data_IF_703644644149
#
_entry.id   IF_703644644149
#
_cell.length_a   1.000
_cell.length_b   1.000
_cell.length_c   1.000
_cell.angle_alpha   90.00
_cell.angle_beta   90.00
_cell.angle_gamma   90.00
#
_symmetry.space_group_name_H-M   'P 1'
#
loop_
_entity.id
_entity.type
_entity.pdbx_description
1 polymer ?
#
# COMPACT_ATOMS: atom_id res chain seq x y z
N UNK A 1 -51.49 11.17 45.19
CA UNK A 1 -50.23 10.85 44.91
C UNK A 1 -50.29 10.68 43.49
N UNK A 2 -48.93 11.52 43.21
CA UNK A 2 -49.09 12.29 41.65
C UNK A 2 -47.67 11.42 40.69
N UNK A 3 -47.83 10.89 40.07
CA UNK A 3 -47.06 10.19 39.10
C UNK A 3 -46.74 11.07 38.57
N UNK A 4 -45.38 11.04 38.30
CA UNK A 4 -43.86 11.87 37.34
C UNK A 4 -44.14 10.93 36.17
N UNK A 5 -44.03 10.90 34.88
CA UNK A 5 -44.17 10.09 33.59
C UNK A 5 -42.41 11.08 33.43
N UNK A 6 -41.40 10.56 33.39
CA UNK A 6 -39.81 10.66 33.03
C UNK A 6 -40.31 10.57 31.49
N UNK A 7 -39.98 11.26 30.34
CA UNK A 7 -40.17 11.18 28.85
C UNK A 7 -38.51 11.11 29.03
N UNK A 8 -37.59 10.34 28.62
CA UNK A 8 -36.25 9.91 27.37
C UNK A 8 -36.15 10.35 26.76
N UNK A 9 -35.62 11.53 26.09
CA UNK A 9 -35.74 12.06 25.41
C UNK A 9 -34.39 11.24 24.29
N UNK A 10 -34.98 10.51 23.09
CA UNK A 10 -33.49 9.51 22.41
C UNK A 10 -32.82 10.59 21.59
N UNK A 11 -31.60 10.85 21.94
CA UNK A 11 -30.91 11.66 20.96
C UNK A 11 -30.60 10.60 19.84
N UNK A 12 -31.57 11.09 18.58
CA UNK A 12 -30.16 10.38 17.80
C UNK A 12 -29.28 11.47 17.43
N UNK A 13 -28.31 11.05 16.83
CA UNK A 13 -26.73 11.24 16.45
C UNK A 13 -27.01 10.87 15.31
N UNK A 14 -27.64 12.03 14.24
CA UNK A 14 -27.91 11.69 13.08
C UNK A 14 -26.05 11.72 12.44
N UNK A 15 -25.84 10.41 12.04
CA UNK A 15 -24.34 10.06 11.83
C UNK A 15 -23.84 10.91 10.66
N UNK A 16 -23.02 11.66 10.42
CA UNK A 16 -22.36 12.25 9.21
C UNK A 16 -22.27 11.22 8.19
N UNK A 17 -23.11 10.94 6.80
CA UNK A 17 -22.89 9.97 6.14
C UNK A 17 -21.69 10.80 5.42
N UNK A 18 -20.32 9.90 5.46
CA UNK A 18 -18.82 10.44 4.57
C UNK A 18 -19.52 9.81 3.57
N UNK A 19 -19.26 10.64 2.29
CA UNK A 19 -19.09 10.25 1.12
C UNK A 19 -17.91 9.55 0.90
N UNK A 20 -18.54 8.36 -0.13
CA UNK A 20 -17.30 7.27 -0.39
C UNK A 20 -16.22 8.26 -1.12
N UNK A 21 -14.68 8.23 -1.15
CA UNK A 21 -13.50 8.95 -1.57
C UNK A 21 -13.87 9.12 -3.18
N UNK A 22 -13.51 10.13 -3.87
CA UNK A 22 -13.40 9.61 -4.86
C UNK A 22 -12.21 9.36 -5.61
N UNK A 23 -11.56 7.90 -6.45
CA UNK A 23 -10.82 7.32 -7.00
C UNK A 23 -9.98 8.34 -8.07
N UNK A 24 -9.11 9.05 -7.92
CA UNK A 24 -8.39 9.99 -8.70
C UNK A 24 -7.09 10.94 -8.65
N UNK A 25 -6.42 10.52 -7.35
CA UNK A 25 -5.09 10.63 -6.74
C UNK A 25 -5.16 11.66 -6.12
N UNK A 26 -6.10 12.58 -6.04
CA UNK A 26 -6.09 14.35 -5.38
C UNK A 26 -6.83 14.25 -4.37
N UNK A 27 -6.56 15.61 -2.92
CA UNK A 27 -6.90 16.09 -2.44
C UNK A 27 -7.11 15.11 -1.60
N UNK A 28 -6.25 13.81 -1.09
CA UNK A 28 -6.52 13.08 -0.45
C UNK A 28 -6.66 13.34 0.84
N UNK A 29 -6.29 14.06 1.53
CA UNK A 29 -6.47 14.59 3.02
C UNK A 29 -7.98 15.37 3.26
N UNK A 30 -8.54 15.75 2.65
CA UNK A 30 -9.97 16.26 2.72
C UNK A 30 -11.15 15.50 1.88
N UNK A 31 -10.58 14.57 1.14
CA UNK A 31 -11.08 13.13 1.01
C UNK A 31 -11.25 11.57 2.02
N UNK A 32 -10.38 11.92 2.62
CA UNK A 32 -9.59 10.62 3.91
C UNK A 32 -10.01 11.32 5.01
N UNK A 33 -10.59 10.37 6.15
CA UNK A 33 -10.48 10.21 7.78
C UNK A 33 -8.84 11.24 8.15
N UNK A 34 -8.72 11.57 9.00
CA UNK A 34 -7.56 12.09 9.17
C UNK A 34 -6.55 10.66 9.15
N UNK A 35 -5.27 10.72 8.79
CA UNK A 35 -4.26 9.84 8.43
C UNK A 35 -3.98 8.44 9.29
N UNK A 36 -4.34 7.91 9.15
CA UNK A 36 -3.74 6.67 10.35
C UNK A 36 -2.55 6.13 10.54
N UNK A 37 -1.67 6.68 9.46
CA UNK A 37 0.13 6.53 9.87
C UNK A 37 0.81 8.01 9.21
N UNK A 38 1.67 8.80 9.17
CA UNK A 38 2.29 9.63 8.90
C UNK A 38 3.94 9.19 8.58
N UNK A 39 4.68 9.22 7.88
CA UNK A 39 6.06 8.81 8.09
C UNK A 39 7.24 10.14 7.83
N UNK A 40 8.23 10.21 8.14
CA UNK A 40 9.08 11.30 8.32
C UNK A 40 10.81 10.87 7.87
N UNK A 41 10.40 9.52 7.51
CA UNK A 41 12.23 8.94 6.89
C UNK A 41 12.37 9.41 5.09
N UNK A 42 13.53 10.17 5.46
CA UNK A 42 13.72 10.79 3.87
C UNK A 42 13.51 9.08 2.45
N UNK A 43 13.57 9.76 1.73
CA UNK A 43 13.33 8.67 0.42
C UNK A 43 14.18 8.22 -0.22
N UNK A 44 15.87 8.80 0.27
CA UNK A 44 16.80 8.47 -0.67
C UNK A 44 16.82 7.75 -2.44
N UNK A 45 14.77 7.95 -2.66
CA UNK A 45 14.71 7.79 -3.81
C UNK A 45 14.57 8.94 -5.00
N UNK A 46 14.79 9.75 -3.94
CA UNK A 46 14.39 11.43 -4.85
C UNK A 46 13.43 11.95 -4.26
N UNK A 47 13.92 13.06 -3.89
CA UNK A 47 12.66 13.89 -3.67
C UNK A 47 11.24 14.24 -4.36
N UNK A 48 10.59 14.31 -4.10
CA UNK A 48 9.13 14.71 -4.96
C UNK A 48 8.78 13.86 -5.99
N UNK A 49 9.96 12.08 -6.11
CA UNK A 49 9.77 11.49 -7.26
C UNK A 49 9.67 10.19 -6.68
N UNK A 50 9.84 9.52 -5.38
CA UNK A 50 9.79 8.53 -5.10
C UNK A 50 9.44 8.57 -3.43
N UNK A 51 8.32 8.42 -3.60
CA UNK A 51 8.24 9.19 -1.63
C UNK A 51 6.86 8.70 -1.55
N UNK A 52 6.97 8.27 -0.48
CA UNK A 52 5.09 7.64 0.66
C UNK A 52 5.43 9.11 2.05
N UNK A 53 4.09 9.58 1.99
CA UNK A 53 4.33 10.57 3.52
C UNK A 53 2.86 10.47 4.52
N UNK A 54 1.84 9.83 4.17
CA UNK A 54 1.05 9.42 4.69
C UNK A 54 -0.09 8.24 4.01
N UNK A 55 -0.71 7.54 5.30
CA UNK A 55 -1.67 6.55 4.61
C UNK A 55 -2.74 6.97 5.46
N UNK A 56 -3.40 6.64 4.54
CA UNK A 56 -5.67 7.16 4.55
C UNK A 56 -6.35 5.90 4.64
N UNK A 57 -6.95 5.27 5.34
CA UNK A 57 -7.90 4.17 4.88
C UNK A 57 -9.62 4.69 5.66
N UNK A 58 -10.63 4.26 4.99
CA UNK A 58 -11.49 4.45 5.18
C UNK A 58 -12.01 3.07 4.89
N UNK A 59 -13.58 2.95 4.90
CA UNK A 59 -14.31 1.73 4.04
C UNK A 59 -16.11 2.18 4.44
N UNK A 60 -16.64 1.32 3.70
CA UNK A 60 -17.98 1.49 3.56
C UNK A 60 -18.42 0.14 3.32
N UNK A 61 -19.92 -0.29 3.02
CA UNK A 61 -20.10 -1.62 3.09
C UNK A 61 -19.85 -2.50 1.96
N UNK A 62 -19.38 -1.81 0.59
CA UNK A 62 -18.92 -2.72 -0.16
C UNK A 62 -17.09 -2.13 -0.61
N UNK A 63 -16.07 -1.38 0.07
CA UNK A 63 -15.02 -1.60 -0.55
C UNK A 63 -14.06 -1.03 0.87
N UNK A 64 -12.68 -1.01 0.90
CA UNK A 64 -11.93 -0.26 1.70
C UNK A 64 -11.31 0.40 0.30
N UNK A 65 -11.01 1.63 1.46
CA UNK A 65 -10.27 2.93 0.33
C UNK A 65 -9.05 3.08 1.02
N UNK A 66 -8.28 2.87 0.29
CA UNK A 66 -6.59 3.14 0.75
C UNK A 66 -6.36 3.86 0.20
N UNK A 67 -5.69 5.15 0.83
CA UNK A 67 -5.01 6.32 0.02
C UNK A 67 -3.54 6.68 0.25
N UNK A 68 -2.60 6.86 0.04
CA UNK A 68 -0.98 7.37 -0.04
C UNK A 68 -0.60 8.36 -0.46
N UNK A 69 -0.27 9.72 0.29
CA UNK A 69 0.08 10.62 -0.40
C UNK A 69 1.67 10.72 -0.83
N UNK A 70 2.23 10.89 -1.55
CA UNK A 70 3.47 11.00 -2.33
C UNK A 70 3.46 11.02 -4.11
N UNK A 71 4.69 10.33 -4.69
CA UNK A 71 4.90 10.35 -5.72
C UNK A 71 5.64 9.01 -5.87
N UNK A 72 5.06 8.17 -7.05
CA UNK A 72 5.43 6.99 -7.64
C UNK A 72 6.39 7.01 -8.95
N UNK A 73 7.67 7.52 -9.26
CA UNK A 73 8.14 7.55 -10.38
C UNK A 73 8.47 6.34 -11.44
N UNK A 74 8.84 6.47 -12.78
CA UNK A 74 9.33 5.19 -13.57
C UNK A 74 10.46 4.13 -12.96
N UNK A 75 9.60 3.20 -13.10
CA UNK A 75 11.05 1.82 -12.77
C UNK A 75 10.85 1.65 -11.21
N UNK A 76 9.65 2.14 -10.51
CA UNK A 76 9.43 2.01 -8.99
C UNK A 76 7.92 1.39 -8.83
N UNK A 77 8.48 1.02 -7.80
CA UNK A 77 6.63 0.20 -7.21
C UNK A 77 6.51 0.23 -5.83
N UNK A 78 4.98 0.51 -5.62
CA UNK A 78 4.70 0.47 -4.32
C UNK A 78 4.36 -1.05 -3.90
N UNK A 79 4.43 -1.45 -2.78
CA UNK A 79 3.64 -2.98 -2.97
C UNK A 79 3.31 -2.82 -1.20
N UNK A 80 1.81 -2.90 -1.28
CA UNK A 80 0.97 -2.92 0.00
C UNK A 80 0.57 -4.58 0.34
N UNK A 81 1.26 -4.57 1.73
CA UNK A 81 0.33 -5.44 2.04
C UNK A 81 -0.22 -5.69 3.27
N UNK A 82 -1.04 -7.05 2.82
CA UNK A 82 -2.74 -6.79 3.47
C UNK A 82 -2.87 -8.09 4.45
N UNK A 83 -3.60 -7.88 5.55
CA UNK A 83 -3.47 -8.63 6.44
C UNK A 83 -4.93 -8.78 7.00
N UNK A 84 -5.76 -9.42 6.68
CA UNK A 84 -7.09 -9.58 6.61
C UNK A 84 -7.38 -10.63 8.17
N UNK A 85 -6.84 -11.28 8.12
CA UNK A 85 -6.49 -11.98 9.58
C UNK A 85 -5.85 -11.62 10.64
N UNK A 86 -5.68 -10.55 11.10
CA UNK A 86 -4.01 -10.86 12.10
C UNK A 86 -4.28 -11.05 13.45
N UNK A 87 -3.37 -11.76 13.63
CA UNK A 87 -2.74 -12.87 14.86
C UNK A 87 -2.97 -14.11 14.76
N UNK A 88 -3.52 -14.65 13.36
CA UNK A 88 -3.63 -15.78 13.09
C UNK A 88 -2.81 -16.57 12.00
N UNK A 89 -1.74 -16.05 11.52
CA UNK A 89 -1.19 -16.60 10.62
C UNK A 89 0.33 -16.54 11.07
N UNK A 90 1.39 -16.79 9.72
CA UNK A 90 2.68 -16.60 9.71
C UNK A 90 3.01 -15.81 9.44
N UNK A 91 3.93 -14.87 10.04
CA UNK A 91 4.64 -13.81 10.22
C UNK A 91 5.98 -13.34 9.05
N UNK A 92 5.72 -15.12 7.98
CA UNK A 92 7.15 -15.15 7.53
C UNK A 92 6.17 -15.10 6.24
N UNK A 93 6.11 -14.44 5.13
CA UNK A 93 5.79 -14.17 3.61
C UNK A 93 5.75 -15.09 3.13
N UNK A 94 5.00 -15.71 2.37
CA UNK A 94 5.14 -17.26 2.02
C UNK A 94 4.73 -16.80 0.16
N UNK A 95 5.54 -16.36 -0.80
CA UNK A 95 5.17 -15.57 -2.14
C UNK A 95 5.91 -15.98 -3.10
N UNK A 96 6.48 -17.23 -2.94
CA UNK A 96 6.82 -17.88 -3.97
C UNK A 96 6.44 -19.81 -3.73
N UNK A 97 5.89 -20.09 -4.79
CA UNK A 97 4.96 -21.49 -4.58
C UNK A 97 5.79 -22.33 -5.46
N UNK A 98 7.06 -22.11 -5.73
CA UNK A 98 8.14 -22.90 -6.26
C UNK A 98 7.82 -23.45 -7.85
N UNK A 99 8.77 -23.61 -8.54
CA UNK A 99 8.48 -23.98 -10.07
C UNK A 99 9.64 -23.27 -11.18
N UNK A 100 9.41 -23.20 -12.35
CA UNK A 100 9.94 -22.87 -13.39
C UNK A 100 9.10 -21.14 -13.56
N UNK A 101 10.31 -20.48 -13.74
CA UNK A 101 9.46 -18.89 -14.20
C UNK A 101 8.52 -19.02 -15.56
N UNK A 102 7.43 -18.20 -15.83
CA UNK A 102 6.96 -17.16 -15.15
C UNK A 102 5.98 -17.95 -14.89
N UNK A 103 5.56 -18.18 -13.29
CA UNK A 103 4.31 -18.49 -13.11
C UNK A 103 2.90 -17.43 -12.96
N UNK A 104 2.12 -17.51 -12.14
CA UNK A 104 0.66 -16.46 -12.50
C UNK A 104 1.21 -15.49 -11.57
N UNK A 105 2.03 -15.21 -10.22
CA UNK A 105 2.44 -14.63 -9.39
C UNK A 105 3.68 -13.42 -9.74
N UNK A 106 3.85 -11.78 -9.66
CA UNK A 106 4.78 -11.08 -10.01
C UNK A 106 5.46 -10.95 -9.88
N UNK A 107 6.87 -11.25 -10.62
CA UNK A 107 8.36 -11.36 -9.83
C UNK A 107 8.42 -10.57 -8.57
N UNK A 108 8.72 -9.37 -8.58
CA UNK A 108 8.78 -8.93 -7.49
C UNK A 108 8.12 -8.69 -6.22
N UNK A 109 6.73 -9.24 -6.35
CA UNK A 109 6.48 -10.10 -5.18
C UNK A 109 6.63 -11.66 -4.22
N UNK A 110 7.56 -12.51 -5.79
CA UNK A 110 7.70 -13.65 -4.87
C UNK A 110 9.40 -13.42 -4.77
N UNK A 111 10.01 -12.23 -4.72
CA UNK A 111 10.91 -11.82 -4.30
C UNK A 111 11.45 -11.57 -2.35
N UNK A 112 10.39 -11.32 -2.02
CA UNK A 112 9.52 -11.31 -0.69
C UNK A 112 9.72 -12.31 -0.09
N UNK A 113 9.60 -13.74 -0.63
CA UNK A 113 9.24 -14.83 0.12
C UNK A 113 10.31 -15.07 1.17
N UNK A 114 9.98 -15.41 2.12
CA UNK A 114 10.81 -15.82 3.71
C UNK A 114 11.10 -14.91 4.56
N UNK A 115 10.47 -13.70 3.87
CA UNK A 115 10.75 -12.29 5.03
C UNK A 115 10.02 -12.42 6.42
N UNK A 116 10.04 -12.40 7.34
CA UNK A 116 9.83 -12.02 8.58
C UNK A 116 8.93 -10.86 8.78
N UNK A 117 7.61 -11.06 8.30
CA UNK A 117 7.60 -9.25 9.28
C UNK A 117 7.23 -9.46 10.57
N UNK A 118 7.06 -8.22 11.49
CA UNK A 118 6.43 -7.78 12.56
C UNK A 118 5.95 -8.89 13.32
N UNK A 119 5.88 -9.41 14.50
CA UNK A 119 4.90 -10.38 15.09
C UNK A 119 3.45 -9.73 15.31
N UNK A 120 2.58 -10.97 14.79
CA UNK A 120 1.11 -10.07 14.67
C UNK A 120 0.66 -9.96 13.36
N UNK A 121 1.78 -9.56 11.87
CA UNK A 121 1.62 -8.92 10.80
C UNK A 121 1.47 -10.18 10.28
N UNK A 122 0.60 -10.89 9.56
CA UNK A 122 0.71 -12.38 8.86
C UNK A 122 0.06 -11.92 7.46
N UNK A 123 0.85 -11.13 6.05
CA UNK A 123 -0.08 -10.53 5.24
C UNK A 123 -0.48 -11.64 4.19
N UNK A 124 -1.98 -11.88 4.06
CA UNK A 124 -2.79 -13.16 3.04
C UNK A 124 -2.91 -12.34 1.69
N UNK A 125 -2.60 -11.32 1.63
CA UNK A 125 -2.64 -10.09 0.31
C UNK A 125 -1.71 -9.56 0.12
N UNK A 126 -1.23 -9.38 -1.79
CA UNK A 126 -0.14 -8.18 -1.37
C UNK A 126 -0.74 -7.45 -2.92
N UNK A 127 -0.95 -6.42 -2.71
CA UNK A 127 -1.78 -5.27 -3.89
C UNK A 127 -0.05 -4.79 -4.35
N UNK A 128 0.62 -4.86 -5.59
CA UNK A 128 1.29 -4.66 -6.22
C UNK A 128 0.72 -3.01 -6.91
N UNK A 129 1.37 -2.33 -7.07
CA UNK A 129 1.27 -1.05 -8.39
C UNK A 129 2.92 -0.40 -8.34
N UNK A 130 2.83 -1.11 -10.10
CA UNK A 130 4.45 -0.81 -10.68
C UNK A 130 4.42 0.03 -11.82
N UNK A 131 5.39 1.62 -11.61
CA UNK A 131 5.29 2.41 -13.02
C UNK A 131 6.73 1.94 -13.87
N UNK A 132 5.97 2.06 -14.95
CA UNK A 132 6.91 1.78 -16.06
C UNK A 132 6.51 1.78 -17.46
N UNK A 133 7.54 1.56 -18.27
CA UNK A 133 7.69 1.29 -19.75
C UNK A 133 7.44 -0.23 -20.18
N UNK A 134 5.41 -0.61 -20.28
CA UNK A 134 5.78 -2.39 -20.28
C UNK A 134 5.74 -2.43 -21.73
N UNK A 135 5.98 -3.40 -22.30
CA UNK A 135 5.82 -4.29 -23.83
C UNK A 135 4.52 -3.71 -24.02
N UNK A 136 4.05 -3.20 -25.55
CA UNK A 136 3.13 -2.68 -26.07
C UNK A 136 2.10 -1.33 -26.28
N UNK A 137 2.69 -0.66 -24.64
CA UNK A 137 2.87 0.63 -25.26
C UNK A 137 4.17 0.97 -25.85
N UNK A 138 3.86 2.18 -26.26
CA UNK A 138 4.92 3.36 -27.10
C UNK A 138 6.21 3.72 -25.88
N UNK A 139 7.44 3.67 -26.23
CA UNK A 139 8.22 3.94 -25.06
C UNK A 139 8.68 5.14 -24.30
N UNK A 140 7.72 6.14 -24.52
CA UNK A 140 7.36 7.31 -24.04
C UNK A 140 5.96 7.26 -23.51
N UNK A 141 5.50 6.44 -22.81
CA UNK A 141 4.04 5.88 -22.09
C UNK A 141 4.43 5.44 -20.74
N UNK A 142 4.65 6.20 -19.58
CA UNK A 142 4.79 5.41 -18.64
C UNK A 142 3.21 5.12 -18.08
N UNK A 143 3.23 3.92 -17.37
CA UNK A 143 1.52 3.48 -17.29
C UNK A 143 1.59 2.88 -15.87
N UNK A 144 1.10 2.43 -14.86
CA UNK A 144 0.77 1.72 -13.56
C UNK A 144 0.67 0.50 -14.14
N UNK A 145 1.13 -0.84 -13.34
CA UNK A 145 0.57 -1.81 -13.46
C UNK A 145 0.23 -2.65 -12.54
N UNK A 146 -1.13 -3.10 -12.02
CA UNK A 146 -1.65 -3.42 -10.86
C UNK A 146 -1.67 -4.90 -11.16
N UNK A 147 -1.39 -5.39 -9.61
CA UNK A 147 -2.07 -6.48 -9.84
C UNK A 147 -2.34 -7.14 -8.02
N UNK A 148 -3.06 -7.84 -7.62
CA UNK A 148 -3.65 -8.04 -6.50
C UNK A 148 -3.20 -9.60 -6.66
N UNK A 149 -2.57 -9.98 -5.52
CA UNK A 149 -1.86 -11.34 -5.21
C UNK A 149 -2.73 -11.99 -3.78
N UNK A 150 -3.43 -12.86 -4.31
CA UNK A 150 -4.00 -13.69 -2.66
C UNK A 150 -2.33 -14.93 -2.07
N UNK A 151 -1.81 -14.60 -1.04
CA UNK A 151 -0.65 -15.17 -1.07
C UNK A 151 -1.46 -16.59 -0.19
N UNK A 152 -2.61 -16.67 0.29
CA UNK A 152 -3.01 -18.29 0.73
C UNK A 152 -3.80 -19.04 -0.40
N UNK A 153 -3.66 -18.73 -1.29
CA UNK A 153 -4.16 -19.60 -2.24
C UNK A 153 -3.19 -19.12 -3.22
N UNK A 154 -2.09 -18.49 -3.47
CA UNK A 154 -1.06 -18.50 -4.55
C UNK A 154 -1.69 -17.84 -5.57
N UNK A 155 -2.69 -16.79 -5.88
CA UNK A 155 -3.48 -17.07 -6.84
C UNK A 155 -3.42 -15.20 -7.32
N UNK A 156 -2.64 -15.05 -8.19
CA UNK A 156 -2.55 -13.72 -8.85
C UNK A 156 -3.93 -13.20 -9.83
N UNK A 157 -4.20 -11.68 -9.19
CA UNK A 157 -5.58 -11.10 -10.24
C UNK A 157 -4.92 -9.82 -10.44
N UNK A 158 -4.23 -10.07 -12.24
CA UNK A 158 -4.30 -8.65 -13.18
C UNK A 158 -4.68 -7.70 -12.84
N UNK A 159 -4.79 -7.02 -12.09
CA UNK A 159 -6.05 -5.68 -12.09
C UNK A 159 -6.21 -4.79 -13.67
N UNK A 160 -5.00 -4.36 -13.99
CA UNK A 160 -4.77 -3.83 -14.97
C UNK A 160 -3.78 -3.09 -15.45
N UNK A 161 -3.87 -2.22 -16.61
CA UNK A 161 -2.78 -1.29 -16.38
C UNK A 161 -3.68 0.32 -16.62
N UNK A 162 -3.18 1.51 -15.55
CA UNK A 162 -3.62 3.11 -15.54
C UNK A 162 -2.60 3.88 -16.31
N UNK A 163 -3.00 4.76 -16.09
CA UNK A 163 -2.60 6.00 -16.66
C UNK A 163 -2.67 6.98 -15.75
N UNK A 164 -1.16 7.37 -15.20
CA UNK A 164 -0.42 8.29 -14.37
C UNK A 164 -1.34 9.62 -14.82
N UNK A 165 -1.34 10.26 -13.34
CA UNK A 165 -1.81 11.54 -13.44
C UNK A 165 -3.26 12.09 -14.63
N UNK A 166 -4.05 10.81 -14.51
CA UNK A 166 -5.36 10.90 -15.50
C UNK A 166 -6.44 11.43 -14.48
N UNK A 167 -6.39 11.30 -13.43
CA UNK A 167 -7.46 12.03 -12.59
C UNK A 167 -8.75 10.99 -12.30
N UNK A 168 -8.24 9.99 -13.30
CA UNK A 168 -9.35 8.46 -12.83
C UNK A 168 -9.00 7.11 -12.65
N UNK A 169 -9.55 6.45 -11.65
CA UNK A 169 -9.32 5.32 -10.64
C UNK A 169 -9.28 4.21 -11.73
N UNK A 170 -10.11 4.24 -12.99
CA UNK A 170 -10.03 2.95 -13.65
C UNK A 170 -9.11 2.43 -14.75
N UNK A 171 -8.73 1.36 -14.16
CA UNK A 171 -7.85 0.22 -15.25
C UNK A 171 -8.61 -0.35 -16.25
N UNK A 172 -7.49 0.02 -17.30
CA UNK A 172 -7.70 -1.08 -18.32
C UNK A 172 -7.27 -2.58 -18.59
N UNK A 173 -8.11 -3.07 -18.99
CA UNK A 173 -7.82 -4.65 -19.43
C UNK A 173 -8.83 -5.92 -18.02
N UNK A 174 -9.22 -5.34 -17.17
CA UNK A 174 -10.19 -5.96 -16.66
C UNK A 174 -11.44 -4.96 -15.67
N UNK A 175 -12.93 -4.90 -16.05
CA UNK A 175 -13.76 -4.40 -15.74
C UNK A 175 -14.28 -5.45 -14.30
N UNK A 176 -13.97 -6.10 -13.90
CA UNK A 176 -14.76 -7.52 -13.40
C UNK A 176 -13.82 -7.67 -12.43
N UNK A 177 -13.31 -7.29 -11.60
CA UNK A 177 -12.92 -6.73 -10.03
C UNK A 177 -13.49 -6.22 -9.27
N UNK A 178 -13.91 -4.89 -9.34
CA UNK A 178 -14.59 -4.01 -9.10
C UNK A 178 -13.00 -3.08 -7.78
N UNK A 179 -11.77 -3.24 -8.63
CA UNK A 179 -11.13 -2.73 -8.32
C UNK A 179 -10.22 -1.25 -8.62
N UNK A 180 -10.43 0.04 -8.22
CA UNK A 180 -9.95 1.20 -8.94
C UNK A 180 -8.70 1.57 -8.08
N UNK A 181 -7.69 1.97 -9.02
CA UNK A 181 -6.27 2.32 -8.44
C UNK A 181 -6.10 3.79 -9.74
N UNK A 182 -5.61 4.96 -9.00
CA UNK A 182 -5.79 6.10 -9.42
C UNK A 182 -3.98 6.55 -8.53
N UNK A 183 -3.51 7.04 -9.54
CA UNK A 183 -1.79 8.06 -8.90
C UNK A 183 -1.77 8.97 -9.86
N UNK A 184 -2.09 10.29 -9.06
CA UNK A 184 -1.68 11.65 -9.24
C UNK A 184 -0.12 11.95 -8.49
N UNK A 185 1.07 11.82 -9.46
CA UNK A 185 2.15 12.10 -9.10
C UNK A 185 2.70 13.91 -9.04
N UNK A 186 1.64 14.98 -8.78
CA UNK A 186 1.68 16.38 -9.25
C UNK A 186 2.05 16.37 -7.37
N UNK A 187 2.61 16.00 -6.61
CA UNK A 187 2.83 16.05 -5.27
C UNK A 187 4.52 17.00 -5.31
N UNK A 188 3.95 18.50 -4.51
CA UNK A 188 5.23 18.64 -4.61
C UNK A 188 6.04 19.60 -3.15
N UNK A 189 4.79 18.63 -1.84
CA UNK A 189 5.42 18.80 -0.69
C UNK A 189 5.43 17.80 0.28
N UNK A 190 5.93 17.35 0.98
CA UNK A 190 6.45 15.68 1.91
C UNK A 190 7.49 15.89 2.17
N UNK A 191 8.03 14.84 2.45
CA UNK A 191 9.35 14.35 3.22
C UNK A 191 10.58 14.56 2.29
N UNK A 192 11.52 15.18 2.50
CA UNK A 192 12.50 15.82 1.69
C UNK A 192 13.71 14.82 1.05
N UNK A 193 14.57 14.84 0.10
CA UNK A 193 15.48 14.37 -0.41
C UNK A 193 17.00 14.28 0.69
N UNK A 194 17.83 13.23 0.30
CA UNK A 194 19.20 12.93 0.44
C UNK A 194 20.23 13.71 1.44
N UNK A 195 20.13 15.24 0.96
CA UNK A 195 20.98 16.35 1.44
C UNK A 195 21.17 16.57 3.68
N UNK A 196 19.63 15.79 3.77
CA UNK A 196 19.33 16.24 5.48
C UNK A 196 19.78 14.72 5.68
N UNK A 197 20.21 14.46 6.73
CA UNK A 197 20.58 13.29 7.05
C UNK A 197 19.19 12.45 7.31
N UNK A 198 19.48 10.88 7.50
CA UNK A 198 18.29 10.12 7.09
C UNK A 198 17.72 10.08 8.41
N UNK A 199 17.33 10.73 9.57
CA UNK A 199 16.88 10.60 10.67
C UNK A 199 15.47 10.96 10.78
N UNK A 200 14.75 10.15 11.40
CA UNK A 200 13.48 10.36 11.67
C UNK A 200 12.76 11.45 12.07
N UNK A 201 12.32 12.86 11.64
CA UNK A 201 12.36 14.06 11.97
C UNK A 201 12.91 15.38 10.93
N UNK A 202 13.82 14.92 10.44
CA UNK A 202 15.34 15.52 9.49
C UNK A 202 14.32 15.22 8.11
N UNK A 203 13.04 15.55 7.91
CA UNK A 203 12.82 15.38 6.67
C UNK A 203 12.89 16.80 5.38
N UNK A 204 13.33 18.03 6.32
CA UNK A 204 13.63 19.37 5.69
C UNK A 204 12.15 19.95 5.14
N UNK A 205 10.94 18.91 5.25
CA UNK A 205 9.71 19.48 5.02
C UNK A 205 8.86 19.09 5.82
N UNK A 206 7.20 19.11 6.03
CA UNK A 206 5.80 18.70 6.69
C UNK A 206 5.56 17.12 5.50
N UNK A 207 5.50 16.26 6.29
CA UNK A 207 4.81 14.59 5.13
C UNK A 207 3.42 15.37 5.26
N UNK A 208 2.79 16.43 6.20
CA UNK A 208 1.33 16.81 5.78
C UNK A 208 1.36 17.56 4.62
N UNK A 209 2.20 18.29 4.43
CA UNK A 209 2.07 19.02 3.15
C UNK A 209 1.91 18.20 2.14
N UNK A 210 1.94 17.10 2.09
CA UNK A 210 1.75 15.96 0.60
C UNK A 210 0.20 15.98 0.32
N UNK A 211 -0.73 16.01 -0.72
CA UNK A 211 -2.42 16.44 -0.59
C UNK A 211 -2.71 15.27 -2.22
N UNK A 212 -1.60 14.58 -3.05
CA UNK A 212 -1.51 13.82 -4.43
C UNK A 212 -0.97 12.81 -3.96
N UNK A 213 -1.43 11.72 -4.84
CA UNK A 213 -0.57 10.22 -4.83
C UNK A 213 -1.68 9.02 -5.06
N UNK A 214 -1.25 7.85 -4.53
CA UNK A 214 -1.73 6.89 -4.73
C UNK A 214 -3.42 6.36 -4.04
N UNK A 215 -4.13 6.06 -4.85
CA UNK A 215 -5.44 5.89 -4.46
C UNK A 215 -6.23 4.66 -4.78
N UNK A 216 -6.68 3.90 -3.61
CA UNK A 216 -7.01 2.50 -4.02
C UNK A 216 -8.62 2.26 -3.06
N UNK A 217 -10.07 1.25 -4.28
CA UNK A 217 -10.68 1.43 -3.60
C UNK A 217 -10.73 -0.44 -3.99
N UNK A 218 -11.21 -0.94 -3.05
CA UNK A 218 -10.84 -2.52 -3.25
C UNK A 218 -12.51 -3.19 -2.84
N UNK A 219 -13.01 -3.86 -3.48
CA UNK A 219 -13.97 -4.50 -2.94
C UNK A 219 -14.02 -5.38 -1.82
N UNK A 220 -14.50 -5.30 -0.83
CA UNK A 220 -14.13 -5.81 0.65
C UNK A 220 -14.51 -7.64 0.23
N UNK A 221 -15.12 -8.10 -0.60
CA UNK A 221 -15.23 -9.22 -1.34
C UNK A 221 -13.75 -9.97 -1.97
N UNK A 222 -13.41 -9.19 -2.28
CA UNK A 222 -11.90 -9.17 -3.19
C UNK A 222 -11.13 -9.79 -1.98
N UNK A 223 -11.46 -9.18 -0.58
CA UNK A 223 -10.39 -9.37 0.53
C UNK A 223 -11.07 -10.79 1.36
N UNK A 224 -12.08 -11.09 0.77
CA UNK A 224 -12.92 -12.09 1.81
C UNK A 224 -13.25 -11.33 2.87
N UNK A 225 -13.78 -10.49 3.05
CA UNK A 225 -14.20 -9.62 4.16
C UNK A 225 -15.93 -9.49 4.00
N UNK A 226 -16.73 -10.18 4.52
CA UNK A 226 -18.01 -10.22 3.88
C UNK A 226 -18.57 -10.75 5.17
N UNK A 227 -18.62 -10.67 6.32
CA UNK A 227 -18.99 -11.03 7.48
C UNK A 227 -19.46 -9.55 8.30
N UNK A 228 -20.75 -9.85 8.85
CA UNK A 228 -21.37 -9.08 9.60
C UNK A 228 -20.75 -8.16 10.99
N UNK A 229 -19.41 -9.45 11.36
CA UNK A 229 -18.57 -8.41 12.38
C UNK A 229 -17.81 -7.85 12.07
N UNK A 230 -17.21 -6.45 12.94
CA UNK A 230 -15.95 -6.19 12.42
C UNK A 230 -14.63 -6.65 12.49
N UNK A 231 -14.27 -6.23 11.59
CA UNK A 231 -12.84 -7.28 10.94
C UNK A 231 -11.43 -6.29 11.25
N UNK A 232 -11.01 -6.40 11.91
CA UNK A 232 -9.35 -5.55 12.07
C UNK A 232 -8.64 -6.17 10.50
N UNK A 233 -7.91 -5.44 10.05
CA UNK A 233 -7.24 -5.32 8.86
C UNK A 233 -6.22 -4.67 8.71
N UNK A 234 -4.78 -5.44 9.01
CA UNK A 234 -3.52 -5.01 9.09
C UNK A 234 -2.95 -4.55 7.83
N UNK A 235 -2.39 -3.14 7.49
CA UNK A 235 -1.65 -2.53 6.75
C UNK A 235 -0.19 -2.16 6.67
N UNK A 236 0.33 -2.40 5.86
CA UNK A 236 2.24 -2.30 5.46
C UNK A 236 2.66 -2.12 4.04
N UNK A 237 2.61 -0.52 3.40
CA UNK A 237 3.29 -0.33 2.05
C UNK A 237 4.63 -0.18 2.87
N UNK A 238 5.79 -0.28 1.16
CA UNK A 238 6.51 -0.14 1.23
C UNK A 238 6.85 0.38 -0.26
N UNK A 239 8.01 0.81 -0.47
CA UNK A 239 8.80 1.40 -1.85
C UNK A 239 9.69 0.61 -1.71
N UNK A 240 9.68 0.26 -3.13
CA UNK A 240 10.77 -0.62 -4.58
C UNK A 240 11.14 -0.08 -5.74
N UNK A 241 11.93 -0.72 -6.27
CA UNK A 241 12.27 -0.81 -7.43
C UNK A 241 11.55 -2.16 -8.16
N UNK A 242 11.33 -1.64 -10.19
CA UNK A 242 10.61 -2.94 -10.36
C UNK A 242 11.44 -3.95 -10.83
N UNK A 243 12.55 -4.39 -9.65
CA UNK A 243 13.74 -5.01 -10.13
C UNK A 243 13.80 -5.34 -11.50
N UNK A 244 15.09 -4.52 -11.81
CA UNK A 244 15.45 -4.25 -13.10
C UNK A 244 16.48 -5.13 -13.71
N UNK A 245 17.37 -5.44 -13.15
CA UNK A 245 18.56 -6.60 -13.56
C UNK A 245 19.21 -7.66 -13.03
N UNK A 246 20.26 -8.55 -13.18
CA UNK A 246 21.55 -9.08 -12.22
C UNK A 246 21.24 -10.65 -12.65
N UNK A 247 20.39 -11.10 -12.95
CA UNK A 247 20.46 -12.56 -12.96
C UNK A 247 20.17 -13.54 -14.31
N UNK A 248 20.11 -14.95 -14.03
CA UNK A 248 20.59 -15.53 -15.58
C UNK A 248 18.69 -15.75 -15.81
N UNK A 249 17.98 -15.13 -15.41
CA UNK A 249 16.48 -15.20 -16.06
C UNK A 249 15.76 -14.63 -15.40
N UNK A 250 13.87 -14.76 -15.94
CA UNK A 250 13.05 -13.62 -15.51
C UNK A 250 12.73 -14.26 -14.13
N UNK A 251 13.38 -15.08 -13.58
CA UNK A 251 13.09 -15.16 -11.75
C UNK A 251 14.42 -15.16 -11.01
N UNK A 252 15.41 -14.36 -11.76
CA UNK A 252 16.45 -13.63 -11.26
C UNK A 252 16.89 -12.52 -11.27
N UNK A 253 16.45 -11.69 -10.53
CA UNK A 253 16.06 -10.03 -10.62
C UNK A 253 17.13 -9.86 -9.20
N UNK A 254 17.73 -8.25 -9.62
CA UNK A 254 17.87 -8.09 -8.43
C UNK A 254 16.89 -6.13 -8.51
N UNK A 255 17.38 -5.83 -6.82
CA UNK A 255 16.67 -4.43 -6.56
C UNK A 255 16.80 -3.85 -5.50
N UNK A 256 16.60 -3.08 -4.86
CA UNK A 256 16.46 -2.52 -3.58
C UNK A 256 14.65 -2.05 -2.91
N UNK A 257 14.72 -2.58 -1.75
CA UNK A 257 14.24 -2.02 -1.18
C UNK A 257 14.08 -0.83 -0.31
N UNK A 258 13.37 0.44 -0.41
CA UNK A 258 13.91 1.55 -0.07
C UNK A 258 13.73 1.35 1.47
N UNK A 259 13.91 2.65 2.35
CA UNK A 259 13.53 3.01 4.13
C UNK A 259 12.78 3.44 3.93
N UNK A 260 11.65 3.94 3.06
CA UNK A 260 10.50 4.39 2.80
C UNK A 260 9.36 3.26 3.16
N UNK A 261 8.75 3.18 4.41
CA UNK A 261 7.46 2.19 4.56
C UNK A 261 6.46 3.10 5.38
N UNK A 262 4.95 2.53 5.10
CA UNK A 262 4.05 3.39 5.99
C UNK A 262 3.43 1.36 7.02
N UNK A 263 3.22 1.66 7.58
CA UNK A 263 4.33 3.16 9.50
C UNK A 263 5.76 2.79 8.94
N UNK A 264 6.25 4.50 9.13
CA UNK A 264 7.90 4.73 9.01
C UNK A 264 8.48 3.80 9.54
N UNK A 265 9.39 3.21 8.63
CA UNK A 265 10.78 1.97 9.41
C UNK A 265 11.82 2.90 9.92
N UNK A 266 12.13 2.79 11.18
CA UNK A 266 12.94 3.58 11.78
C UNK A 266 14.20 2.64 10.87
N UNK A 267 14.88 3.47 10.21
CA UNK A 267 16.50 3.41 9.72
C UNK A 267 17.38 3.75 8.92
N UNK A 268 18.93 4.02 8.72
CA UNK A 268 19.67 4.50 7.81
C UNK A 268 19.89 3.96 6.57
N UNK A 269 19.67 4.29 5.71
CA UNK A 269 19.77 4.10 4.14
C UNK A 269 18.87 3.02 3.45
N UNK A 270 18.69 2.12 2.08
CA UNK A 270 17.91 1.67 2.06
C UNK A 270 18.28 0.20 2.61
N UNK A 271 16.83 -0.82 2.62
CA UNK A 271 16.76 -1.35 3.94
C UNK A 271 17.26 -2.53 3.54
N UNK A 272 17.58 -3.25 2.47
CA UNK A 272 17.77 -3.95 1.64
C UNK A 272 18.27 -3.95 0.26
N UNK A 273 19.25 -4.79 -0.84
CA UNK A 273 19.53 -4.87 -2.05
C UNK A 273 19.02 -6.39 -1.72
N UNK A 274 17.72 -6.71 -2.71
CA UNK A 274 17.47 -8.17 -2.68
C UNK A 274 18.16 -8.75 -4.12
N UNK A 275 18.69 -9.93 -4.17
CA UNK A 275 19.31 -10.79 -5.20
C UNK A 275 18.88 -11.96 -5.01
N UNK A 276 19.03 -13.28 -5.78
CA UNK A 276 18.65 -14.65 -5.92
C UNK A 276 19.59 -15.24 -5.10
N UNK A 277 20.56 -15.02 -4.74
CA UNK A 277 21.56 -15.51 -3.79
C UNK A 277 21.68 -14.58 -2.62
N UNK A 278 20.72 -13.87 -2.15
CA UNK A 278 21.48 -13.18 -0.99
C UNK A 278 19.59 -13.52 -0.21
N UNK A 279 19.97 -14.08 0.88
CA UNK A 279 19.01 -14.42 2.13
C UNK A 279 18.42 -12.59 2.47
N UNK A 280 17.40 -12.54 1.66
CA UNK A 280 16.60 -11.06 1.91
C UNK A 280 15.70 -11.18 3.31
N UNK A 281 16.32 -10.86 4.15
CA UNK A 281 16.06 -10.45 5.79
C UNK A 281 15.42 -9.11 5.33
N UNK A 282 14.12 -8.38 5.11
CA UNK A 282 13.78 -7.85 5.92
C UNK A 282 13.80 -7.55 7.73
N UNK A 283 14.64 -7.49 8.26
CA UNK A 283 14.65 -7.63 9.60
C UNK A 283 14.02 -5.94 10.13
N UNK A 284 12.63 -6.47 10.40
CA UNK A 284 12.14 -5.12 11.25
C UNK A 284 11.94 -4.86 12.42
N UNK A 285 12.76 -6.10 13.43
CA UNK A 285 12.99 -5.95 14.49
C UNK A 285 13.66 -4.34 15.13
N UNK A 286 14.24 -3.96 14.38
CA UNK A 286 15.42 -2.42 14.44
C UNK A 286 14.71 -1.75 15.16
N UNK A 287 12.84 -1.75 14.74
CA UNK A 287 11.75 -0.35 14.87
C UNK A 287 10.65 -1.04 16.03
N UNK A 288 10.63 -0.44 17.42
CA UNK A 288 10.40 -0.90 18.54
C UNK A 288 8.41 -1.14 18.05
N UNK A 289 7.55 -1.83 17.51
CA UNK A 289 6.31 -2.41 18.06
C UNK A 289 5.49 -1.05 17.34
N UNK A 290 5.56 -0.37 16.13
CA UNK A 290 4.51 -0.50 15.28
C UNK A 290 4.97 -0.41 13.51
N UNK A 291 5.21 -1.19 13.05
CA UNK A 291 5.60 -1.60 11.85
C UNK A 291 4.39 -1.78 10.88
N UNK A 292 3.23 -1.59 11.05
CA UNK A 292 1.63 -1.93 10.00
C UNK A 292 0.80 -1.44 11.25
N UNK A 293 -0.02 -0.72 10.18
CA UNK A 293 -1.16 -0.12 10.87
C UNK A 293 -2.24 -1.25 11.06
N UNK A 294 -3.66 -1.36 11.91
CA UNK A 294 -4.11 -2.59 11.82
C UNK A 294 -5.54 -1.27 11.91
N UNK A 295 -6.59 -1.39 11.29
CA UNK A 295 -7.60 -0.31 11.41
C UNK A 295 -9.16 -1.41 11.45
N UNK A 296 -10.06 -1.16 11.97
CA UNK A 296 -11.25 -2.18 11.78
C UNK A 296 -11.86 -1.72 10.88
N UNK A 297 -12.40 -2.22 10.13
CA UNK A 297 -13.68 -2.29 9.17
C UNK A 297 -14.63 -2.75 9.70
N UNK A 298 -16.17 -2.06 9.75
CA UNK A 298 -17.27 -2.31 10.19
C UNK A 298 -18.39 -3.43 9.33
N UNK A 299 -18.63 -4.31 10.27
CA UNK A 299 -19.38 -5.39 9.77
C UNK A 299 -20.63 -5.14 8.87
N UNK A 300 -21.11 -5.34 8.01
CA UNK A 300 -21.92 -5.01 6.75
C UNK A 300 -23.57 -6.09 7.13
#
# INVERSE_FOLDING_TARGET
MKLALSASAVLLTAGLAWAAPTIDGQNIPSEFPPAVVTQDTNTQFGDNFNEMNQMFVDSDADNIYIAITGNLADNNAIVLWIDTTPTTGSNVVASDPGGACPGDIPTLIRMYSGTTMEPGFSPNYALLVSVGSFPGQGFDHLVMACDLTDLDSMTNTPLGLGILDSGSGVLSLTDSTGVEIALDNSNTGGVGDYNDSAFPGDTGNDPTDAVTGLEISIPRSALGLTGPTPQNVGLFAFLTNNAQGGGDGPCFREGYASNQGLPGITGWGNLASFCPTCAFQLDFEAAPNTNFVLVTIPGI
#
